data_IF_512751102829
#
_entry.id   IF_512751102829
#
_cell.length_a   1.000
_cell.length_b   1.000
_cell.length_c   1.000
_cell.angle_alpha   90.00
_cell.angle_beta   90.00
_cell.angle_gamma   90.00
#
_symmetry.space_group_name_H-M   'P 1'
#
loop_
_entity.id
_entity.type
_entity.pdbx_description
1 polymer ?
#
# COMPACT_ATOMS: atom_id res chain seq x y z
N UNK A 1 13.23 -4.91 40.69
CA UNK A 1 12.47 -3.95 40.57
C UNK A 1 11.66 -4.92 39.45
N UNK A 2 10.50 -5.02 39.49
CA UNK A 2 9.65 -5.59 38.63
C UNK A 2 9.55 -5.43 37.43
N UNK A 3 10.58 -4.96 36.30
CA UNK A 3 10.11 -4.28 35.46
C UNK A 3 9.35 -5.10 34.54
N UNK A 4 7.50 -4.63 34.32
CA UNK A 4 6.78 -5.41 33.44
C UNK A 4 7.22 -4.94 32.03
N UNK A 5 7.49 -5.56 30.97
CA UNK A 5 7.72 -5.45 29.65
C UNK A 5 6.06 -5.38 29.23
N UNK A 6 5.53 -3.79 28.87
CA UNK A 6 4.22 -4.10 27.97
C UNK A 6 4.55 -4.26 26.98
N UNK A 7 3.44 -5.53 26.67
CA UNK A 7 3.63 -5.65 25.30
C UNK A 7 2.96 -4.48 24.52
N UNK A 8 3.60 -4.53 23.31
CA UNK A 8 3.55 -3.40 22.57
C UNK A 8 2.59 -4.04 21.80
N UNK A 9 1.59 -2.95 22.28
CA UNK A 9 -0.37 -3.16 21.35
C UNK A 9 0.10 -3.43 19.63
N UNK A 10 -0.13 -4.34 19.28
CA UNK A 10 -0.34 -4.71 17.72
C UNK A 10 -1.62 -3.42 17.46
N UNK A 11 -1.37 -2.45 16.90
CA UNK A 11 -2.46 -1.59 16.40
C UNK A 11 -3.21 -2.56 15.40
N UNK A 12 -4.31 -3.14 15.86
CA UNK A 12 -5.56 -3.64 15.08
C UNK A 12 -5.85 -3.06 13.82
N UNK A 13 -5.32 -3.12 13.10
CA UNK A 13 -5.46 -2.44 11.72
C UNK A 13 -7.32 -2.40 11.76
N UNK A 14 -7.83 -1.38 12.06
CA UNK A 14 -9.55 -0.82 11.58
C UNK A 14 -9.55 -1.66 10.00
N UNK A 15 -11.01 -2.11 10.36
CA UNK A 15 -11.14 -3.05 8.75
C UNK A 15 -10.70 -1.96 7.48
N UNK A 16 -9.74 -2.37 7.00
CA UNK A 16 -8.96 -2.01 5.47
C UNK A 16 -10.04 -2.26 4.78
N UNK A 17 -10.42 -1.26 4.45
CA UNK A 17 -11.48 -0.58 3.19
C UNK A 17 -10.55 -0.96 1.96
N UNK A 18 -9.79 -1.89 1.57
CA UNK A 18 -9.20 -1.87 0.47
C UNK A 18 -9.61 -1.45 -0.85
N UNK A 19 -10.81 -1.55 -1.27
CA UNK A 19 -11.78 -1.84 -2.58
C UNK A 19 -11.77 -2.85 -3.13
N UNK A 20 -12.59 -2.96 -3.94
CA UNK A 20 -12.51 -4.00 -4.79
C UNK A 20 -11.43 -3.80 -6.05
N UNK A 21 -10.73 -3.14 -6.64
CA UNK A 21 -10.09 -2.61 -7.34
C UNK A 21 -8.81 -3.19 -7.41
N UNK A 22 -7.93 -4.09 -8.42
CA UNK A 22 -6.53 -4.47 -8.34
C UNK A 22 -6.15 -4.16 -9.50
N UNK A 23 -4.46 -3.82 -9.24
CA UNK A 23 -3.85 -4.05 -10.06
C UNK A 23 -2.43 -4.87 -9.82
N UNK A 24 -2.09 -4.60 -11.43
CA UNK A 24 -1.21 -5.62 -11.79
C UNK A 24 0.24 -4.66 -12.01
N UNK A 25 1.57 -4.99 -11.41
CA UNK A 25 2.93 -4.69 -11.58
C UNK A 25 4.25 -5.37 -11.52
N UNK A 26 5.08 -5.02 -12.81
CA UNK A 26 5.82 -5.90 -13.14
C UNK A 26 7.45 -5.14 -12.58
N UNK A 27 8.11 -6.57 -11.82
CA UNK A 27 9.90 -5.89 -11.77
C UNK A 27 9.96 -6.02 -12.76
N UNK A 28 11.53 -5.21 -13.38
CA UNK A 28 12.51 -4.82 -14.27
C UNK A 28 13.31 -6.09 -13.90
N UNK A 29 13.88 -6.51 -14.65
CA UNK A 29 15.55 -7.45 -14.41
C UNK A 29 15.09 -8.94 -15.38
N UNK A 30 16.12 -10.00 -14.70
CA UNK A 30 15.92 -11.34 -15.46
C UNK A 30 14.98 -12.06 -14.68
N UNK A 31 14.80 -11.89 -13.26
CA UNK A 31 13.76 -12.51 -12.88
C UNK A 31 12.63 -11.94 -12.52
N UNK A 32 11.85 -11.43 -13.65
CA UNK A 32 10.89 -10.73 -13.73
C UNK A 32 9.35 -11.38 -13.35
N UNK A 33 9.29 -10.82 -12.54
CA UNK A 33 7.67 -11.41 -11.49
C UNK A 33 7.02 -10.10 -11.59
N UNK A 34 5.44 -11.20 -11.43
CA UNK A 34 3.90 -9.93 -11.75
C UNK A 34 3.19 -10.13 -10.49
N UNK A 35 3.46 -8.94 -9.89
CA UNK A 35 2.35 -9.43 -8.22
C UNK A 35 0.88 -7.90 -8.71
N UNK A 36 0.04 -8.34 -7.87
CA UNK A 36 -1.07 -7.81 -7.52
C UNK A 36 -1.92 -7.35 -6.56
N UNK A 37 -2.10 -6.67 -6.40
CA UNK A 37 -2.28 -5.53 -5.18
C UNK A 37 -3.39 -4.67 -5.35
N UNK A 38 -4.06 -4.65 -4.11
CA UNK A 38 -5.36 -3.33 -3.62
C UNK A 38 -4.77 -2.08 -4.27
N UNK A 39 -5.58 -1.63 -5.43
CA UNK A 39 -5.29 -0.17 -5.84
C UNK A 39 -5.09 0.92 -4.87
N UNK A 40 -5.86 0.86 -3.96
CA UNK A 40 -6.43 1.72 -2.86
C UNK A 40 -5.31 1.92 -1.50
N UNK A 41 -5.05 0.18 -1.51
CA UNK A 41 -3.79 0.07 -0.39
C UNK A 41 -2.83 0.72 -0.70
N UNK A 42 -2.32 -0.22 -2.15
CA UNK A 42 -0.98 0.62 -2.75
C UNK A 42 -0.73 2.71 -2.54
N UNK A 43 -1.78 2.60 -3.13
CA UNK A 43 -1.60 4.05 -3.21
C UNK A 43 -2.06 4.87 -2.13
N UNK A 44 -2.40 4.15 -0.67
CA UNK A 44 -2.46 5.28 0.30
C UNK A 44 -0.81 5.32 1.03
N UNK A 45 -0.23 4.29 0.73
CA UNK A 45 0.85 4.09 1.05
C UNK A 45 2.34 4.56 0.03
N UNK A 46 1.83 4.41 -0.53
CA UNK A 46 2.92 4.73 -1.78
C UNK A 46 2.83 5.50 -2.73
N UNK A 47 3.52 6.97 -2.50
CA UNK A 47 3.74 8.32 -3.63
C UNK A 47 3.51 7.54 -4.82
N UNK A 48 5.21 6.88 -5.36
CA UNK A 48 4.76 6.72 -6.82
C UNK A 48 3.26 5.96 -7.20
N UNK A 49 3.07 4.94 -6.52
CA UNK A 49 1.63 4.48 -7.02
C UNK A 49 0.30 5.40 -7.13
N UNK A 50 0.78 6.23 -6.08
CA UNK A 50 -0.29 7.37 -5.99
C UNK A 50 -0.29 8.27 -7.07
N UNK A 51 1.05 8.79 -7.41
CA UNK A 51 1.29 9.58 -8.78
C UNK A 51 1.06 9.20 -9.80
N UNK A 52 1.29 7.70 -10.01
CA UNK A 52 0.81 6.66 -11.44
C UNK A 52 -0.87 6.58 -11.31
N UNK A 53 -1.62 6.06 -10.82
CA UNK A 53 -2.89 5.56 -10.85
C UNK A 53 -3.87 6.38 -10.19
N UNK A 54 -3.64 7.62 -9.36
CA UNK A 54 -4.60 8.36 -8.53
C UNK A 54 -4.37 9.56 -8.58
N UNK A 55 -3.23 10.06 -9.61
CA UNK A 55 -2.59 11.69 -9.81
C UNK A 55 -3.87 12.57 -10.00
N UNK A 56 -5.14 12.74 -10.33
CA UNK A 56 -6.35 13.36 -10.14
C UNK A 56 -7.65 13.46 -9.25
N UNK A 57 -6.98 12.58 -8.66
CA UNK A 57 -8.17 11.79 -7.06
C UNK A 57 -8.42 12.72 -6.35
N UNK A 58 -9.26 13.24 -5.93
CA UNK A 58 -9.59 14.05 -5.02
C UNK A 58 -9.54 13.39 -3.31
N UNK A 59 -9.28 14.52 -2.22
CA UNK A 59 -9.08 14.02 -0.84
C UNK A 59 -10.84 13.37 -0.71
N UNK A 60 -10.73 11.94 -0.04
CA UNK A 60 -12.06 10.99 0.06
C UNK A 60 -12.77 12.19 1.30
N UNK A 61 -13.07 13.11 0.77
CA UNK A 61 -14.10 13.67 1.78
C UNK A 61 -15.55 14.04 1.24
N UNK A 62 -16.51 14.38 2.09
CA UNK A 62 -18.00 14.88 1.88
C UNK A 62 -18.79 13.68 1.25
N UNK A 63 -19.63 14.26 0.47
CA UNK A 63 -20.90 13.01 0.19
C UNK A 63 -20.77 13.21 -1.46
N UNK A 64 -21.21 11.85 -2.09
CA UNK A 64 -21.34 11.21 -3.19
C UNK A 64 -22.59 12.87 -4.07
N UNK A 65 -21.96 12.81 -5.05
CA UNK A 65 -22.75 13.70 -5.92
C UNK A 65 -23.82 12.77 -7.08
N UNK A 66 -24.50 12.33 -6.46
CA UNK A 66 -25.25 11.08 -6.98
C UNK A 66 -26.18 10.69 -5.64
N UNK A 67 -26.17 10.35 -4.92
CA UNK A 67 -26.83 9.63 -3.53
C UNK A 67 -27.09 10.88 -2.60
N UNK A 68 -25.76 11.91 -2.41
CA UNK A 68 -25.60 12.79 -1.04
C UNK A 68 -25.36 11.76 -0.10
N UNK A 69 -25.11 10.83 0.23
CA UNK A 69 -24.92 10.20 1.15
C UNK A 69 -23.07 9.65 1.41
N UNK A 70 -22.73 9.95 2.35
CA UNK A 70 -20.94 10.20 2.73
C UNK A 70 -20.47 9.35 2.07
N UNK A 71 -19.32 9.51 1.76
CA UNK A 71 -18.69 9.28 1.11
C UNK A 71 -17.64 8.00 1.78
N UNK A 72 -17.66 7.08 3.04
CA UNK A 72 -17.05 6.11 3.18
C UNK A 72 -16.78 4.57 2.72
N UNK A 73 -15.23 4.47 3.01
CA UNK A 73 -14.76 3.25 1.92
C UNK A 73 -14.98 2.06 2.58
N UNK A 74 -14.90 2.13 4.31
CA UNK A 74 -15.72 1.15 5.23
C UNK A 74 -17.59 0.82 4.86
N UNK A 75 -18.34 1.54 4.10
CA UNK A 75 -19.53 0.96 3.66
C UNK A 75 -19.47 0.54 2.43
N UNK A 76 -18.86 0.96 1.43
CA UNK A 76 -18.96 0.75 0.57
C UNK A 76 -17.53 1.50 -0.60
N UNK A 77 -17.55 0.89 -1.82
CA UNK A 77 -16.38 1.40 -2.84
C UNK A 77 -16.58 2.36 -3.26
N UNK A 78 -15.84 2.72 -3.14
CA UNK A 78 -15.51 4.45 -3.42
C UNK A 78 -14.90 4.16 -5.03
N UNK A 79 -15.30 5.15 -6.61
CA UNK A 79 -14.74 5.11 -7.76
C UNK A 79 -14.37 6.92 -7.95
N UNK A 80 -13.62 7.16 -8.52
CA UNK A 80 -13.56 8.41 -9.12
C UNK A 80 -12.60 8.91 -9.89
N UNK A 81 -13.31 10.11 -11.28
CA UNK A 81 -13.37 10.65 -12.33
C UNK A 81 -11.83 10.58 -12.78
N UNK A 82 -11.56 9.62 -13.41
CA UNK A 82 -9.99 9.16 -13.44
C UNK A 82 -9.35 10.28 -15.18
N UNK A 83 -10.92 10.46 -15.90
CA UNK A 83 -10.80 10.96 -17.51
C UNK A 83 -10.42 12.61 -16.98
N UNK A 84 -10.72 13.53 -15.72
CA UNK A 84 -10.54 14.59 -15.84
C UNK A 84 -11.04 15.41 -14.00
N UNK A 85 -11.75 15.15 -13.35
CA UNK A 85 -11.98 16.73 -12.56
C UNK A 85 -11.51 15.78 -11.02
N UNK A 86 -11.67 14.21 -11.02
CA UNK A 86 -10.93 13.75 -9.97
C UNK A 86 -11.94 13.55 -8.50
N UNK A 87 -13.36 13.95 -9.09
CA UNK A 87 -14.54 13.69 -8.13
C UNK A 87 -14.55 12.41 -7.17
N UNK A 88 -14.54 11.62 -6.05
CA UNK A 88 -15.21 10.45 -5.68
C UNK A 88 -16.59 10.60 -6.04
N UNK A 89 -16.90 9.11 -5.71
CA UNK A 89 -18.21 8.98 -6.06
C UNK A 89 -18.75 7.37 -5.66
N UNK A 90 -19.70 6.90 -5.11
CA UNK A 90 -19.61 5.64 -4.63
C UNK A 90 -19.54 4.29 -5.96
N UNK A 91 -18.92 3.95 -6.48
CA UNK A 91 -18.82 2.44 -7.24
C UNK A 91 -20.23 2.06 -7.71
N UNK A 92 -21.68 2.06 -6.86
CA UNK A 92 -22.74 1.64 -6.95
C UNK A 92 -23.42 2.72 -7.72
N UNK A 93 -23.23 3.48 -7.49
CA UNK A 93 -24.28 4.84 -7.75
C UNK A 93 -23.58 5.42 -9.68
N UNK A 94 -22.18 5.05 -9.50
CA UNK A 94 -21.41 5.28 -10.80
C UNK A 94 -22.32 4.35 -11.78
N UNK A 95 -22.24 3.19 -11.60
CA UNK A 95 -22.75 2.01 -12.32
C UNK A 95 -23.67 2.50 -12.27
N UNK A 96 -25.08 2.54 -11.53
CA UNK A 96 -26.28 3.12 -12.21
C UNK A 96 -26.48 4.15 -13.08
N UNK A 97 -25.47 4.93 -12.82
CA UNK A 97 -25.27 6.29 -13.62
C UNK A 97 -24.57 5.98 -15.15
N UNK A 98 -24.12 4.53 -15.08
CA UNK A 98 -23.93 4.87 -16.45
C UNK A 98 -24.60 3.60 -17.25
N UNK A 99 -25.33 2.48 -16.80
CA UNK A 99 -26.26 1.91 -17.27
C UNK A 99 -27.68 3.12 -17.70
N UNK A 100 -28.18 4.33 -17.04
CA UNK A 100 -28.95 4.82 -17.60
C UNK A 100 -28.21 5.79 -19.18
N UNK A 101 -27.35 5.89 -19.31
CA UNK A 101 -26.46 6.30 -20.55
C UNK A 101 -26.63 5.80 -21.44
N UNK A 102 -26.63 5.70 -22.85
CA UNK A 102 -26.56 5.12 -23.96
C UNK A 102 -24.95 4.67 -24.20
N UNK A 103 -25.05 3.37 -24.48
CA UNK A 103 -24.19 2.75 -24.88
C UNK A 103 -22.82 3.10 -25.47
N UNK A 104 -22.04 3.29 -24.76
CA UNK A 104 -20.58 3.99 -25.40
C UNK A 104 -20.04 5.72 -25.25
N UNK A 105 -21.69 6.06 -24.35
CA UNK A 105 -21.69 7.86 -24.05
C UNK A 105 -21.40 8.01 -22.94
N UNK A 106 -20.84 7.28 -21.76
CA UNK A 106 -20.47 7.48 -20.21
C UNK A 106 -19.65 9.00 -19.88
N UNK A 107 -20.53 9.30 -19.31
CA UNK A 107 -19.84 10.92 -18.41
C UNK A 107 -20.20 10.40 -17.39
N UNK A 108 -18.65 11.19 -16.53
CA UNK A 108 -19.26 12.01 -15.06
C UNK A 108 -20.08 12.52 -15.12
N UNK A 109 -20.69 12.55 -14.01
CA UNK A 109 -21.49 13.68 -13.59
C UNK A 109 -21.58 14.90 -13.21
N UNK A 110 -20.17 15.34 -12.51
CA UNK A 110 -19.75 16.36 -12.34
C UNK A 110 -19.41 17.54 -13.26
N UNK A 111 -18.38 16.54 -14.06
CA UNK A 111 -17.81 17.30 -15.33
C UNK A 111 -17.97 16.93 -16.82
N UNK A 112 -19.10 15.93 -16.75
CA UNK A 112 -19.49 15.54 -17.84
C UNK A 112 -18.28 14.99 -19.32
N UNK A 113 -17.27 15.00 -18.98
CA UNK A 113 -16.12 14.59 -19.69
C UNK A 113 -16.66 13.13 -19.59
N UNK A 114 -15.92 11.82 -20.45
CA UNK A 114 -15.94 10.41 -20.67
C UNK A 114 -15.29 10.21 -19.27
N UNK A 115 -16.29 8.87 -18.94
CA UNK A 115 -16.30 8.03 -17.67
C UNK A 115 -15.41 7.36 -18.29
N UNK A 116 -13.90 7.39 -17.85
CA UNK A 116 -12.75 6.27 -18.01
C UNK A 116 -13.20 4.98 -16.80
N UNK A 117 -13.47 3.94 -17.25
CA UNK A 117 -13.30 2.48 -16.49
C UNK A 117 -11.73 2.36 -16.52
N UNK A 118 -11.09 1.63 -15.42
CA UNK A 118 -10.24 1.35 -15.13
C UNK A 118 -9.56 0.18 -15.62
N UNK A 119 -8.49 -0.02 -16.75
CA UNK A 119 -8.33 -0.66 -17.77
C UNK A 119 -7.44 -1.59 -16.82
N UNK A 120 -7.16 -2.62 -16.96
CA UNK A 120 -6.36 -3.10 -15.93
C UNK A 120 -5.07 -3.23 -16.69
N UNK A 121 -4.16 -2.14 -15.84
CA UNK A 121 -3.07 -1.16 -16.10
C UNK A 121 -2.00 -2.43 -15.58
N UNK A 122 -1.34 -3.07 -16.29
CA UNK A 122 0.05 -3.52 -16.12
C UNK A 122 0.65 -2.36 -16.03
N UNK A 123 1.99 -2.49 -14.75
CA UNK A 123 2.25 -1.43 -14.58
C UNK A 123 3.87 -2.00 -14.61
N UNK A 124 4.41 -1.16 -15.18
CA UNK A 124 6.32 -0.90 -15.41
C UNK A 124 6.54 -0.69 -14.48
N UNK A 125 7.61 -1.05 -13.62
CA UNK A 125 8.42 -0.26 -12.61
C UNK A 125 9.89 0.35 -13.24
N UNK A 126 10.50 1.42 -13.33
CA UNK A 126 11.45 1.27 -13.54
C UNK A 126 12.69 1.23 -12.92
N UNK A 127 12.64 0.80 -11.71
CA UNK A 127 13.55 0.15 -10.99
C UNK A 127 13.87 -1.20 -11.04
N UNK A 128 14.79 -1.55 -10.90
CA UNK A 128 15.28 -2.96 -11.03
C UNK A 128 15.41 -3.46 -9.21
N UNK A 129 14.29 -4.27 -8.74
CA UNK A 129 13.63 -4.80 -7.99
C UNK A 129 14.20 -6.28 -7.56
N UNK A 130 14.44 -6.53 -6.09
CA UNK A 130 14.48 -7.64 -5.57
C UNK A 130 13.39 -8.64 -5.63
N UNK A 131 12.50 -9.45 -6.48
CA UNK A 131 11.12 -9.91 -6.16
C UNK A 131 10.68 -10.28 -4.60
N UNK A 132 11.50 -10.89 -3.98
CA UNK A 132 11.67 -11.61 -2.55
C UNK A 132 11.11 -9.97 -1.46
N UNK A 133 12.24 -9.24 -1.64
CA UNK A 133 12.09 -7.67 -1.10
C UNK A 133 10.17 -7.18 -1.10
N UNK A 134 10.09 -7.06 -2.82
CA UNK A 134 8.68 -6.86 -3.18
C UNK A 134 8.04 -7.76 -2.34
N UNK A 135 7.95 -9.25 -2.04
CA UNK A 135 6.76 -9.82 -1.57
C UNK A 135 6.93 -9.49 -0.43
N UNK A 136 7.89 -9.10 0.49
CA UNK A 136 7.94 -8.49 2.05
C UNK A 136 7.68 -7.18 1.99
N UNK A 137 7.40 -6.60 1.22
CA UNK A 137 6.80 -4.87 1.19
C UNK A 137 4.74 -5.22 1.42
N UNK A 138 4.89 -6.08 0.18
CA UNK A 138 3.03 -6.14 0.17
C UNK A 138 2.69 -6.79 1.06
N UNK A 139 3.17 -7.66 1.92
CA UNK A 139 2.70 -9.14 2.95
C UNK A 139 2.98 -7.43 4.32
N UNK A 140 3.86 -6.69 4.08
CA UNK A 140 3.89 -5.47 5.28
C UNK A 140 2.78 -4.48 4.95
N UNK A 141 2.20 -4.01 3.91
CA UNK A 141 1.27 -3.61 3.41
C UNK A 141 -0.44 -3.86 4.11
N UNK A 142 -0.59 -5.58 3.95
CA UNK A 142 -1.77 -6.31 4.32
C UNK A 142 -1.73 -6.49 6.06
N UNK A 143 -0.60 -6.70 6.47
CA UNK A 143 -0.01 -6.98 7.98
C UNK A 143 0.15 -5.87 8.75
N UNK A 144 0.59 -4.95 8.01
CA UNK A 144 1.21 -3.81 8.87
C UNK A 144 2.48 -4.37 9.69
N UNK A 145 2.86 -5.89 9.51
CA UNK A 145 4.41 -6.41 10.04
C UNK A 145 5.30 -6.58 8.86
N UNK A 146 6.58 -6.11 9.25
CA UNK A 146 7.65 -6.25 8.77
C UNK A 146 8.13 -7.65 8.96
N UNK A 147 8.10 -8.71 8.21
CA UNK A 147 8.22 -10.16 8.19
C UNK A 147 9.46 -10.26 7.92
N UNK A 148 10.71 -10.66 8.30
CA UNK A 148 11.81 -11.14 7.59
C UNK A 148 11.82 -12.99 8.05
N UNK A 149 12.08 -13.74 7.00
CA UNK A 149 12.24 -15.12 7.28
C UNK A 149 13.12 -15.86 8.42
N UNK A 150 12.13 -16.31 9.44
CA UNK A 150 12.42 -16.59 10.91
C UNK A 150 13.92 -17.66 10.43
N UNK A 151 14.17 -18.03 9.35
CA UNK A 151 14.69 -19.05 9.43
C UNK A 151 16.69 -18.60 8.95
N UNK A 152 16.40 -16.99 8.89
CA UNK A 152 17.66 -16.11 8.75
C UNK A 152 17.72 -15.42 9.84
N UNK A 153 19.19 -15.99 11.01
CA UNK A 153 19.48 -14.93 11.87
C UNK A 153 19.46 -13.42 12.06
N UNK A 154 19.23 -13.03 12.89
CA UNK A 154 19.43 -11.39 13.30
C UNK A 154 20.73 -11.20 13.28
N UNK A 155 21.86 -11.61 12.98
CA UNK A 155 22.78 -11.32 13.19
C UNK A 155 23.75 -11.40 11.62
N UNK A 156 23.43 -12.10 11.01
CA UNK A 156 23.62 -12.74 9.88
C UNK A 156 23.51 -11.60 8.42
N UNK A 157 24.72 -11.94 7.77
CA UNK A 157 24.81 -10.84 6.56
C UNK A 157 23.48 -11.18 5.54
N UNK A 158 22.75 -12.30 5.47
CA UNK A 158 22.04 -12.70 4.95
C UNK A 158 21.06 -11.54 4.88
N UNK A 159 19.97 -11.67 6.59
CA UNK A 159 19.09 -10.43 7.42
C UNK A 159 19.22 -9.08 6.79
N UNK A 160 20.72 -8.96 7.19
CA UNK A 160 21.09 -7.53 6.40
C UNK A 160 20.73 -6.64 4.99
N UNK A 161 21.62 -7.79 3.82
CA UNK A 161 20.78 -7.90 2.75
C UNK A 161 19.79 -7.56 2.82
N UNK A 162 18.41 -8.53 3.17
CA UNK A 162 17.41 -8.40 2.79
C UNK A 162 16.56 -7.22 3.66
N UNK A 163 16.99 -6.87 4.83
CA UNK A 163 16.44 -5.08 4.81
C UNK A 163 17.22 -4.42 4.15
N UNK A 164 18.44 -4.55 3.14
CA UNK A 164 18.82 -3.50 2.44
C UNK A 164 17.96 -3.64 0.89
N UNK A 165 17.68 -4.89 0.55
CA UNK A 165 16.70 -5.06 -0.51
C UNK A 165 15.43 -4.62 -0.13
N UNK A 166 14.83 -4.51 0.78
CA UNK A 166 13.85 -3.58 1.55
C UNK A 166 13.71 -2.44 1.49
N UNK A 167 15.08 -1.92 1.62
CA UNK A 167 15.32 -0.57 2.15
C UNK A 167 15.03 0.31 0.95
N UNK A 168 15.90 -0.45 -0.72
CA UNK A 168 15.80 -0.10 -2.01
C UNK A 168 13.68 -0.46 -2.17
N UNK A 169 13.06 -0.77 -2.32
CA UNK A 169 11.54 -0.83 -2.14
C UNK A 169 10.88 -0.06 -1.76
N UNK A 170 11.52 0.27 -0.14
CA UNK A 170 10.82 1.54 0.31
C UNK A 170 11.38 3.09 -0.36
N UNK A 171 12.37 3.02 -0.72
CA UNK A 171 12.57 4.23 -1.47
C UNK A 171 11.97 4.46 -3.30
N UNK A 172 12.16 3.21 -3.94
CA UNK A 172 11.41 3.21 -4.88
C UNK A 172 9.88 3.35 -5.02
N UNK A 173 9.39 3.19 -4.20
CA UNK A 173 7.81 3.05 -3.69
C UNK A 173 7.45 4.59 -3.46
N UNK A 174 8.78 5.20 -2.71
CA UNK A 174 8.49 6.54 -1.65
C UNK A 174 7.11 6.12 0.07
N UNK A 175 7.65 4.69 -0.06
CA UNK A 175 7.23 4.39 1.80
C UNK A 175 7.84 5.09 2.35
N UNK A 176 7.40 5.71 3.67
CA UNK A 176 7.86 6.43 4.90
C UNK A 176 7.73 5.65 6.16
N UNK A 177 6.47 4.74 5.86
CA UNK A 177 6.08 4.15 6.92
C UNK A 177 6.91 2.81 6.94
N UNK A 178 6.80 2.24 5.58
CA UNK A 178 7.64 0.81 5.40
C UNK A 178 9.37 0.56 5.85
N UNK A 179 9.77 2.70 5.41
CA UNK A 179 10.96 2.50 5.96
C UNK A 179 11.42 2.56 6.75
N UNK A 180 9.98 3.54 7.85
CA UNK A 180 10.59 3.72 9.26
C UNK A 180 10.41 2.29 10.05
N UNK A 181 9.65 0.87 9.82
CA UNK A 181 9.69 -0.20 10.27
C UNK A 181 10.76 -0.83 9.59
N UNK A 182 11.49 -0.67 9.00
CA UNK A 182 12.99 -1.29 8.28
C UNK A 182 13.80 -0.59 9.47
N UNK A 183 13.92 0.05 9.66
CA UNK A 183 15.03 0.81 10.39
C UNK A 183 15.07 1.07 11.99
N UNK A 184 13.37 0.43 12.41
CA UNK A 184 13.24 -0.09 13.26
C UNK A 184 14.15 -1.33 13.78
N UNK A 185 13.26 -1.91 12.98
CA UNK A 185 14.09 -3.73 13.06
C UNK A 185 15.31 -3.51 13.15
N UNK A 186 16.21 -2.95 12.34
CA UNK A 186 17.43 -2.70 12.05
C UNK A 186 17.66 -2.18 13.38
N UNK A 187 17.50 -1.26 14.44
CA UNK A 187 17.96 -0.62 15.44
C UNK A 187 17.75 -1.96 16.59
N UNK A 188 16.46 -2.38 16.67
CA UNK A 188 16.21 -3.44 17.36
C UNK A 188 17.05 -4.95 17.43
N UNK A 189 18.09 -4.97 16.56
CA UNK A 189 18.70 -6.14 16.23
C UNK A 189 19.98 -5.77 17.46
N UNK A 190 20.26 -4.38 17.17
CA UNK A 190 21.59 -3.67 17.67
C UNK A 190 21.55 -3.35 19.40
N UNK A 191 20.51 -3.11 19.78
CA UNK A 191 19.98 -3.13 21.28
C UNK A 191 19.84 -4.30 21.88
N UNK A 192 19.92 -5.73 21.14
CA UNK A 192 19.69 -6.88 21.70
C UNK A 192 20.85 -7.41 22.15
N UNK A 193 22.38 -6.69 21.47
CA UNK A 193 23.46 -7.44 21.44
C UNK A 193 24.38 -6.68 22.64
N UNK A 194 23.64 -5.17 23.02
CA UNK A 194 24.16 -4.22 24.39
C UNK A 194 23.95 -5.20 26.07
N UNK A 195 23.16 -6.36 25.52
CA UNK A 195 23.12 -7.07 27.16
C UNK A 195 23.60 -8.34 27.14
N UNK A 196 24.72 -8.11 27.03
CA UNK A 196 25.99 -9.19 27.44
C UNK A 196 26.88 -8.46 28.13
N UNK A 197 26.69 -7.10 28.93
CA UNK A 197 27.85 -6.48 29.84
C UNK A 197 27.88 -6.89 30.94
N UNK A 198 27.29 -7.39 31.95
CA UNK A 198 26.91 -7.16 33.08
C UNK A 198 26.24 -8.61 34.08
N UNK A 199 27.16 -9.66 33.73
CA UNK A 199 27.46 -10.80 35.03
C UNK A 199 28.84 -11.61 34.83
N UNK A 200 29.96 -10.61 34.73
CA UNK A 200 31.56 -11.14 35.64
C UNK A 200 32.19 -10.80 36.25
N UNK A 201 31.43 -10.10 37.26
CA UNK A 201 32.26 -9.72 38.78
C UNK A 201 32.03 -10.87 39.79
N UNK A 202 32.37 -11.98 39.76
CA UNK A 202 32.88 -12.85 40.88
C UNK A 202 34.02 -13.45 40.71
#
# INVERSE_FOLDING_TARGET
MVIKKTRGATKKLGPISLGHKTIRFQTRGNDKRTFSVHEDLICAHSLVFKEKLQKVRKTLEGECSICHEELDPCKGDIAFCKGSCGQNIHEKCIQQWTRTQRAGSTTCRMCRKPWVMGAEDLITLDSELDPDAVQIYLDWLYTGQLHISEAITRESNEFNIQLLKAWIVSEAFGDRAFRKDIIVQHYAAIDEDDNWGSDSML
#
